data_IF_166607982364
#
_entry.id   IF_166607982364
#
_cell.length_a   1.000
_cell.length_b   1.000
_cell.length_c   1.000
_cell.angle_alpha   90.00
_cell.angle_beta   90.00
_cell.angle_gamma   90.00
#
_symmetry.space_group_name_H-M   'P 1'
#
loop_
_entity.id
_entity.type
_entity.pdbx_description
1 polymer ?
#
# COMPACT_ATOMS: atom_id res chain seq x y z
N UNK A 1 7.47 -12.53 6.11
CA UNK A 1 7.52 -11.10 5.93
C UNK A 1 7.71 -10.63 6.98
N UNK A 2 9.10 -9.72 7.43
CA UNK A 2 9.73 -9.51 8.48
C UNK A 2 9.17 -7.69 9.09
N UNK A 3 8.58 -7.55 10.37
CA UNK A 3 8.84 -6.21 11.17
C UNK A 3 9.34 -5.10 10.19
N UNK A 4 10.15 -5.20 9.72
CA UNK A 4 11.37 -4.23 9.46
C UNK A 4 10.48 -3.62 7.94
N UNK A 5 10.48 -4.51 7.06
CA UNK A 5 9.76 -4.12 5.88
C UNK A 5 8.62 -3.51 6.33
N UNK A 6 7.34 -3.74 7.14
CA UNK A 6 6.52 -2.96 7.63
C UNK A 6 6.78 -1.57 8.09
N UNK A 7 7.63 -1.47 9.02
CA UNK A 7 7.95 0.03 9.33
C UNK A 7 8.70 0.81 8.24
N UNK A 8 9.28 0.18 6.97
CA UNK A 8 9.72 1.02 6.50
C UNK A 8 8.74 1.35 5.41
N UNK A 9 7.86 0.32 4.97
CA UNK A 9 6.74 0.51 3.89
C UNK A 9 5.84 1.60 4.68
N UNK A 10 5.52 2.29 6.18
CA UNK A 10 4.90 2.75 6.87
C UNK A 10 5.63 4.06 6.43
N UNK A 11 6.17 4.64 6.93
CA UNK A 11 7.60 5.60 6.41
C UNK A 11 7.81 6.00 5.41
N UNK A 12 7.60 5.29 4.28
CA UNK A 12 7.52 6.11 2.81
C UNK A 12 6.62 6.48 2.36
N UNK A 13 5.44 5.90 3.39
CA UNK A 13 3.87 6.29 2.92
C UNK A 13 3.65 7.74 3.60
N UNK A 14 4.17 7.77 4.93
CA UNK A 14 3.95 9.28 5.91
C UNK A 14 5.12 10.29 4.55
N UNK A 15 5.87 9.82 3.99
CA UNK A 15 6.74 10.79 3.31
C UNK A 15 6.26 11.05 2.22
N UNK A 16 5.66 10.39 1.65
CA UNK A 16 4.33 10.79 0.07
C UNK A 16 3.24 11.42 0.76
N UNK A 17 3.04 11.30 1.88
CA UNK A 17 1.74 12.30 2.59
C UNK A 17 2.44 14.18 2.49
N UNK A 18 3.38 13.47 3.55
CA UNK A 18 4.17 14.94 3.42
C UNK A 18 4.03 16.19 2.48
N UNK A 19 5.15 15.08 1.77
CA UNK A 19 5.26 15.69 0.37
C UNK A 19 3.92 16.08 -0.50
N UNK A 20 3.21 15.57 -0.35
CA UNK A 20 1.97 16.12 -1.18
C UNK A 20 0.53 17.06 -0.48
N UNK A 21 1.09 17.24 0.96
CA UNK A 21 0.83 17.98 1.98
C UNK A 21 1.77 19.58 1.88
N UNK A 22 2.24 19.03 1.66
CA UNK A 22 3.59 20.47 0.80
C UNK A 22 3.49 20.91 -0.47
N UNK A 23 1.65 20.39 -1.15
CA UNK A 23 1.67 20.99 -2.48
C UNK A 23 3.06 20.52 -3.65
N UNK A 24 3.43 19.46 -3.67
CA UNK A 24 4.51 19.52 -4.01
C UNK A 24 4.61 18.54 -5.32
N UNK A 25 4.65 18.78 -6.41
CA UNK A 25 4.24 17.56 -7.99
C UNK A 25 4.14 16.65 -7.87
N UNK A 26 3.56 15.46 -8.72
CA UNK A 26 3.89 14.25 -7.70
C UNK A 26 4.69 13.21 -8.77
N UNK A 27 5.05 14.03 -9.93
CA UNK A 27 6.47 13.77 -10.79
C UNK A 27 7.62 14.44 -10.08
N UNK A 28 7.46 15.02 -9.17
CA UNK A 28 9.25 15.23 -8.28
C UNK A 28 9.14 14.35 -7.34
N UNK A 29 7.81 13.92 -6.57
CA UNK A 29 7.74 12.86 -5.23
C UNK A 29 7.78 11.87 -5.94
N UNK A 30 7.71 11.26 -6.77
CA UNK A 30 7.54 9.95 -7.90
C UNK A 30 9.31 9.98 -8.03
N UNK A 31 10.29 10.99 -8.64
CA UNK A 31 11.52 11.19 -8.79
C UNK A 31 12.39 11.18 -7.41
N UNK A 32 11.77 11.88 -6.28
CA UNK A 32 12.37 11.25 -5.05
C UNK A 32 12.27 10.33 -4.79
N UNK A 33 11.53 9.20 -4.59
CA UNK A 33 11.24 8.09 -4.29
C UNK A 33 12.26 6.92 -4.94
N UNK A 34 12.05 7.48 -6.24
CA UNK A 34 13.19 6.62 -7.19
C UNK A 34 14.48 7.04 -7.16
N UNK A 35 14.96 7.51 -6.66
CA UNK A 35 16.02 8.38 -5.78
C UNK A 35 16.82 7.24 -4.35
N UNK A 36 15.72 7.44 -3.41
CA UNK A 36 16.08 6.54 -2.63
C UNK A 36 15.72 5.07 -2.68
N UNK A 37 15.58 4.53 -3.95
CA UNK A 37 15.66 3.14 -4.40
C UNK A 37 14.16 2.26 -4.54
N UNK A 38 13.02 3.04 -4.33
CA UNK A 38 11.76 3.05 -5.00
C UNK A 38 11.08 3.17 -6.23
N UNK A 39 11.32 2.73 -7.12
CA UNK A 39 10.76 3.11 -8.61
C UNK A 39 9.25 3.44 -8.22
N UNK A 40 8.97 4.71 -8.51
CA UNK A 40 7.67 5.10 -9.05
C UNK A 40 7.47 6.20 -9.85
N UNK A 41 6.03 5.94 -10.32
CA UNK A 41 5.58 7.08 -11.28
C UNK A 41 4.75 7.66 -10.68
N UNK A 42 4.62 8.91 -11.36
CA UNK A 42 3.53 9.98 -11.20
C UNK A 42 2.42 9.96 -10.84
N UNK A 43 1.53 8.75 -11.41
CA UNK A 43 0.14 8.61 -11.37
C UNK A 43 0.35 7.20 -10.29
N UNK A 44 1.47 6.46 -10.19
CA UNK A 44 1.93 5.56 -8.95
C UNK A 44 1.37 6.55 -7.51
N UNK A 45 2.20 7.28 -7.66
CA UNK A 45 2.06 8.67 -6.15
C UNK A 45 0.36 9.04 -5.66
N UNK A 46 -0.11 9.17 -6.98
CA UNK A 46 -1.75 9.42 -7.08
C UNK A 46 -2.47 8.45 -6.59
N UNK A 47 -2.47 7.06 -7.00
CA UNK A 47 -3.04 6.31 -6.77
C UNK A 47 -3.20 5.79 -5.06
N UNK A 48 -1.55 5.35 -4.75
CA UNK A 48 -1.10 5.56 -3.58
C UNK A 48 -1.63 6.25 -2.31
N UNK A 49 -1.64 7.33 -2.56
CA UNK A 49 -2.43 8.52 -2.02
C UNK A 49 -3.76 8.33 -1.63
N UNK A 50 -4.84 7.78 -2.85
CA UNK A 50 -6.00 7.89 -3.03
C UNK A 50 -6.67 7.07 -1.97
N UNK A 51 -5.79 5.76 -2.59
CA UNK A 51 -5.74 4.40 -2.18
C UNK A 51 -5.55 4.70 -0.20
N UNK A 52 -5.09 5.01 0.57
CA UNK A 52 -4.78 5.00 1.31
C UNK A 52 -5.23 6.00 1.86
N UNK A 53 -5.68 6.91 1.52
CA UNK A 53 -7.38 8.31 2.37
C UNK A 53 -8.87 7.42 2.43
N UNK A 54 -8.71 6.90 1.35
CA UNK A 54 -9.94 5.69 0.86
C UNK A 54 -9.96 4.65 2.10
N UNK A 55 -8.51 4.19 2.52
CA UNK A 55 -8.58 2.92 3.82
C UNK A 55 -9.36 4.16 5.37
N UNK A 56 -10.01 3.11 5.68
CA UNK A 56 -10.67 3.67 7.08
C UNK A 56 -12.72 4.67 6.74
N UNK A 57 -12.11 5.10 5.34
CA UNK A 57 -13.39 5.86 5.23
C UNK A 57 -14.95 5.00 5.19
N UNK A 58 -15.05 3.53 4.81
CA UNK A 58 -16.17 3.08 4.71
C UNK A 58 -15.45 1.37 6.17
N UNK A 59 -16.04 1.69 6.49
CA UNK A 59 -16.35 1.12 8.36
C UNK A 59 -16.88 -0.64 7.43
N UNK A 60 -15.69 -0.93 7.29
CA UNK A 60 -16.11 -2.61 6.97
C UNK A 60 -17.06 -3.51 8.33
N UNK A 61 -17.89 -3.97 8.13
CA UNK A 61 -18.39 -4.72 9.11
C UNK A 61 -17.90 -5.76 10.02
N UNK A 62 -17.81 -5.81 11.20
CA UNK A 62 -17.23 -6.93 11.74
C UNK A 62 -17.15 -8.36 11.18
N UNK A 63 -18.49 -8.57 10.75
CA UNK A 63 -18.39 -9.92 10.31
C UNK A 63 -17.46 -10.08 8.86
N UNK A 64 -17.65 -9.23 7.88
CA UNK A 64 -17.13 -9.02 6.66
C UNK A 64 -15.51 -9.07 7.19
N UNK A 65 -14.92 -7.84 7.75
CA UNK A 65 -13.44 -8.60 8.44
C UNK A 65 -12.79 -9.58 9.09
N UNK A 66 -14.12 -10.46 9.51
CA UNK A 66 -13.82 -12.12 10.42
C UNK A 66 -13.56 -12.87 9.27
N UNK A 67 -14.43 -12.55 8.00
CA UNK A 67 -14.72 -13.13 6.40
C UNK A 67 -13.24 -13.15 5.91
N UNK A 68 -12.71 -11.52 6.10
CA UNK A 68 -11.35 -11.75 5.10
C UNK A 68 -10.51 -12.09 5.86
N UNK A 69 -10.12 -12.02 7.32
CA UNK A 69 -9.33 -13.05 8.46
C UNK A 69 -9.25 -14.39 7.63
N UNK A 70 -10.48 -14.92 7.99
CA UNK A 70 -10.48 -15.90 7.99
C UNK A 70 -10.18 -16.81 6.16
N UNK A 71 -11.03 -15.58 4.91
CA UNK A 71 -10.07 -16.25 4.14
C UNK A 71 -9.03 -16.35 3.18
N UNK A 72 -8.56 -15.27 4.59
CA UNK A 72 -6.56 -14.97 4.58
C UNK A 72 -5.94 -16.19 4.88
N UNK A 73 -6.06 -16.72 6.20
CA UNK A 73 -5.84 -18.03 6.44
C UNK A 73 -6.05 -18.90 6.00
N UNK A 74 -7.33 -19.20 5.38
CA UNK A 74 -7.69 -20.19 4.00
C UNK A 74 -6.63 -20.95 3.38
N UNK A 75 -6.18 -19.44 2.50
CA UNK A 75 -5.59 -18.73 1.00
C UNK A 75 -4.09 -19.28 1.93
N UNK A 76 -3.52 -19.29 3.29
CA UNK A 76 -1.75 -19.03 3.51
C UNK A 76 -1.48 -20.99 3.60
N UNK A 77 -2.78 -21.56 3.65
CA UNK A 77 -2.60 -23.16 3.86
C UNK A 77 -2.88 -23.91 2.42
N UNK A 78 -3.50 -22.91 1.36
CA UNK A 78 -3.95 -23.26 0.13
C UNK A 78 -3.02 -23.55 -1.33
N UNK A 79 -2.20 -24.97 -0.96
CA UNK A 79 -1.46 -24.81 -2.50
C UNK A 79 -2.17 -24.90 -3.32
N UNK A 80 -2.87 -25.28 -3.48
CA UNK A 80 -3.85 -25.25 -5.08
C UNK A 80 -3.97 -23.72 -5.82
N UNK A 81 -3.89 -22.50 -5.13
CA UNK A 81 -4.93 -21.64 -5.42
C UNK A 81 -2.79 -20.98 -6.19
N UNK A 82 -2.84 -20.97 -7.26
CA UNK A 82 -1.44 -19.77 -7.91
C UNK A 82 -1.92 -18.51 -7.25
N UNK A 83 -0.31 -18.13 -6.39
CA UNK A 83 -0.16 -17.05 -5.67
C UNK A 83 -0.85 -15.78 -7.33
N UNK A 84 -1.85 -14.83 -7.45
CA UNK A 84 -1.86 -13.73 -8.43
C UNK A 84 -0.51 -13.42 -8.99
N UNK A 85 0.32 -14.02 -9.94
CA UNK A 85 1.27 -13.80 -11.03
C UNK A 85 1.47 -12.29 -11.03
N UNK A 86 2.22 -11.48 -10.24
CA UNK A 86 2.41 -10.35 -10.46
C UNK A 86 2.57 -9.88 -12.42
N UNK A 87 1.71 -9.95 -13.09
CA UNK A 87 1.83 -9.24 -13.99
C UNK A 87 1.95 -8.02 -14.55
#
# INVERSE_FOLDING_TARGET
MFIKEHIIRIENMKTLQALDAANIDHQVIAMFMTCEGIPLKAFEVSSLLNSYSALGTKKVTSKKVQALIQAKQLGEEDESIPCPAAY
#
